data_IF_314294760906
#
_entry.id   IF_314294760906
#
_cell.length_a   1.000
_cell.length_b   1.000
_cell.length_c   1.000
_cell.angle_alpha   90.00
_cell.angle_beta   90.00
_cell.angle_gamma   90.00
#
_symmetry.space_group_name_H-M   'P 1'
#
loop_
_entity.id
_entity.type
_entity.pdbx_description
1 polymer ?
#
# COMPACT_ATOMS: atom_id res chain seq x y z
N UNK A 1 -10.44 3.37 -13.48
CA UNK A 1 -9.45 1.94 -13.65
C UNK A 1 -8.82 1.09 -12.01
N UNK A 2 -8.26 -0.04 -12.36
CA UNK A 2 -8.35 -0.83 -11.13
C UNK A 2 -6.32 -0.37 -10.88
N UNK A 3 -6.59 -0.42 -9.57
CA UNK A 3 -4.87 -0.39 -9.32
C UNK A 3 -4.29 -1.65 -8.69
N UNK A 4 -3.11 -1.63 -8.87
CA UNK A 4 -2.10 -3.09 -9.06
C UNK A 4 -0.44 -2.89 -7.39
N UNK A 5 -0.70 -3.86 -6.74
CA UNK A 5 0.76 -3.49 -6.21
C UNK A 5 0.93 -4.94 -5.58
N UNK A 6 2.61 -4.89 -6.52
CA UNK A 6 2.89 -6.14 -6.57
C UNK A 6 4.07 -5.97 -5.06
N UNK A 7 3.47 -6.85 -4.34
CA UNK A 7 4.76 -7.12 -3.06
C UNK A 7 5.90 -7.65 -3.14
N UNK A 8 6.25 -8.56 -3.93
CA UNK A 8 7.76 -9.79 -4.04
C UNK A 8 6.55 -11.25 -3.74
N UNK A 9 7.48 -12.07 -4.52
CA UNK A 9 7.73 -13.96 -3.43
C UNK A 9 6.00 -13.78 -4.34
N UNK A 10 5.74 -13.41 -5.77
CA UNK A 10 4.57 -13.73 -6.85
C UNK A 10 3.36 -13.57 -5.99
N UNK A 11 3.48 -12.64 -4.48
CA UNK A 11 2.45 -12.00 -4.57
C UNK A 11 1.42 -10.66 -4.62
N UNK A 12 0.56 -10.00 -5.52
CA UNK A 12 0.25 -9.34 -5.71
C UNK A 12 -1.65 -9.02 -5.41
N UNK A 13 -1.73 -7.23 -5.25
CA UNK A 13 -3.19 -7.38 -4.87
C UNK A 13 -3.72 -6.38 -6.14
N UNK A 14 -5.26 -6.30 -6.69
CA UNK A 14 -5.25 -5.51 -7.68
C UNK A 14 -7.18 -5.43 -7.03
N UNK A 15 -7.28 -3.64 -6.96
CA UNK A 15 -8.46 -3.30 -6.49
C UNK A 15 -8.81 -2.18 -7.31
N UNK A 16 -9.72 -1.70 -6.46
CA UNK A 16 -10.29 -0.19 -6.92
C UNK A 16 -9.14 0.90 -6.33
N UNK A 17 -9.10 1.80 -7.61
CA UNK A 17 -8.10 2.63 -8.27
C UNK A 17 -7.98 3.34 -6.60
N UNK A 18 -9.42 3.97 -5.73
CA UNK A 18 -9.17 4.75 -4.72
C UNK A 18 -8.08 4.23 -3.76
N UNK A 19 -8.32 2.64 -3.66
CA UNK A 19 -7.26 1.84 -2.46
C UNK A 19 -6.24 2.07 -2.52
N UNK A 20 -5.43 2.18 -3.62
CA UNK A 20 -4.09 2.08 -4.37
C UNK A 20 -3.72 3.42 -3.91
N UNK A 21 -4.18 4.73 -4.49
CA UNK A 21 -4.12 5.86 -4.34
C UNK A 21 -4.07 6.33 -2.96
N UNK A 22 -5.03 5.57 -1.83
CA UNK A 22 -4.99 5.20 -0.64
C UNK A 22 -3.56 5.23 0.27
N UNK A 23 -3.47 4.14 -0.25
CA UNK A 23 -1.94 3.01 -0.47
C UNK A 23 -0.53 4.12 -0.58
N UNK A 24 -0.59 5.12 -1.89
CA UNK A 24 0.26 5.65 -2.00
C UNK A 24 0.44 6.56 -1.35
N UNK A 25 -0.58 7.51 -0.92
CA UNK A 25 -0.87 8.56 -0.04
C UNK A 25 -0.54 8.00 1.35
N UNK A 26 -0.46 6.78 1.76
CA UNK A 26 -0.03 6.40 3.18
C UNK A 26 1.32 6.25 3.17
N UNK A 27 1.84 5.77 2.08
CA UNK A 27 3.35 5.62 1.91
C UNK A 27 3.98 6.75 2.05
N UNK A 28 3.64 7.91 1.05
CA UNK A 28 4.36 9.34 0.97
C UNK A 28 4.60 9.54 2.14
N UNK A 29 3.47 9.38 2.69
CA UNK A 29 3.88 9.71 4.23
C UNK A 29 4.32 9.93 5.22
N UNK A 30 4.57 8.09 5.50
CA UNK A 30 5.21 7.27 6.24
C UNK A 30 6.23 7.41 6.06
N UNK A 31 7.19 7.58 4.49
CA UNK A 31 8.31 7.77 4.09
C UNK A 31 8.66 8.61 3.93
N UNK A 32 8.19 10.07 4.30
CA UNK A 32 9.10 11.46 4.52
C UNK A 32 9.95 11.60 4.59
N UNK A 33 10.84 12.19 3.68
CA UNK A 33 12.08 12.74 3.58
C UNK A 33 13.02 11.64 3.09
N UNK A 34 12.32 10.22 2.83
CA UNK A 34 13.24 9.29 2.16
C UNK A 34 13.17 9.61 0.71
N UNK A 35 14.41 9.32 -0.34
CA UNK A 35 14.42 9.20 -1.82
C UNK A 35 13.17 8.00 -2.63
N UNK A 36 12.54 7.29 -1.89
CA UNK A 36 11.47 6.26 -2.23
C UNK A 36 10.47 7.20 -2.26
N UNK A 37 10.08 7.82 -1.56
CA UNK A 37 8.62 8.49 -0.86
C UNK A 37 8.76 9.75 -2.55
N UNK A 38 9.42 10.04 -3.25
CA UNK A 38 9.63 10.98 -4.60
C UNK A 38 9.09 9.99 -5.87
N UNK A 39 9.97 8.90 -5.54
CA UNK A 39 9.62 7.51 -6.57
C UNK A 39 7.99 7.41 -6.49
N UNK A 40 7.44 7.32 -5.16
CA UNK A 40 5.92 6.65 -4.94
C UNK A 40 5.33 8.51 -5.72
N UNK A 41 5.26 9.25 -5.21
CA UNK A 41 4.71 10.54 -5.62
C UNK A 41 4.45 10.49 -7.42
N UNK A 42 5.76 10.37 -7.52
CA UNK A 42 5.50 10.71 -9.00
C UNK A 42 5.02 9.29 -9.84
N UNK A 43 4.76 8.31 -9.42
CA UNK A 43 3.75 7.08 -9.78
C UNK A 43 2.12 7.40 -9.26
N UNK A 44 1.54 8.03 -8.75
CA UNK A 44 0.60 8.62 -8.21
C UNK A 44 -0.15 9.97 -9.55
N UNK A 45 1.04 10.52 -9.24
CA UNK A 45 1.02 11.86 -10.28
C UNK A 45 1.02 11.73 -11.62
N UNK A 46 1.61 10.17 -11.96
CA UNK A 46 1.63 10.01 -13.72
C UNK A 46 0.09 8.96 -13.54
N UNK A 47 -0.70 8.87 -12.94
CA UNK A 47 -1.97 7.99 -12.51
C UNK A 47 -1.63 6.28 -13.35
N UNK A 48 -0.20 5.87 -12.92
CA UNK A 48 -0.08 4.37 -13.58
C UNK A 48 -0.45 3.88 -13.07
N UNK A 49 -1.15 4.17 -11.47
CA UNK A 49 -1.77 2.69 -11.23
C UNK A 49 -1.11 1.43 -11.12
N UNK A 50 0.46 1.56 -10.73
CA UNK A 50 0.76 0.17 -10.80
C UNK A 50 2.19 0.30 -9.64
N UNK A 51 1.91 -0.09 -8.62
CA UNK A 51 3.22 0.04 -7.53
C UNK A 51 4.13 -1.72 -7.37
N UNK A 52 5.69 -1.48 -7.80
CA UNK A 52 6.10 -2.94 -7.03
C UNK A 52 7.03 -2.81 -6.48
N UNK A 53 6.81 -3.17 -4.80
CA UNK A 53 7.63 -3.58 -3.78
C UNK A 53 8.40 -4.18 -4.03
N UNK A 54 8.56 -5.16 -5.08
CA UNK A 54 9.27 -6.49 -5.32
C UNK A 54 10.37 -6.52 -5.70
N UNK A 55 10.46 -5.31 -6.76
CA UNK A 55 11.98 -5.13 -7.27
C UNK A 55 12.65 -4.24 -5.99
N UNK A 56 12.44 -3.39 -5.51
CA UNK A 56 13.04 -2.74 -4.07
C UNK A 56 14.27 -3.65 -3.43
N UNK A 57 15.06 -3.03 -2.94
CA UNK A 57 16.05 -3.73 -2.46
C UNK A 57 15.79 -4.22 -1.07
N UNK A 58 16.49 -5.25 -0.68
CA UNK A 58 15.61 -6.51 0.65
C UNK A 58 15.40 -5.62 1.35
N UNK A 59 15.91 -4.67 2.23
CA UNK A 59 16.02 -3.89 3.93
C UNK A 59 15.03 -3.03 3.31
N UNK A 60 14.54 -2.23 2.38
CA UNK A 60 13.74 -1.14 1.94
C UNK A 60 12.04 -2.01 1.66
N UNK A 61 12.34 -3.27 0.98
CA UNK A 61 11.12 -4.16 0.70
C UNK A 61 10.20 -4.67 2.12
N UNK A 62 10.95 -5.20 3.27
CA UNK A 62 11.00 -5.67 4.54
C UNK A 62 10.04 -4.14 5.02
N UNK A 63 10.72 -3.21 5.17
CA UNK A 63 10.24 -1.43 5.78
C UNK A 63 9.22 -1.82 5.14
N UNK A 64 9.20 -1.26 4.16
CA UNK A 64 7.59 -0.87 3.28
C UNK A 64 6.69 -1.84 3.77
N UNK A 65 6.41 -3.49 3.65
CA UNK A 65 5.62 -4.43 3.82
C UNK A 65 5.36 -4.58 5.20
N UNK A 66 6.19 -4.51 5.98
CA UNK A 66 6.18 -4.36 7.74
C UNK A 66 4.60 -3.07 7.73
N UNK A 67 5.38 -1.61 7.17
CA UNK A 67 4.98 -0.40 7.44
C UNK A 67 3.56 -1.00 6.34
N UNK A 68 2.84 -1.31 5.76
CA UNK A 68 1.63 -1.72 5.82
C UNK A 68 0.93 -2.88 6.39
N UNK A 69 1.61 -3.59 6.25
CA UNK A 69 0.83 -5.08 7.13
C UNK A 69 0.42 -4.49 8.86
N UNK A 70 1.64 -3.57 9.44
CA UNK A 70 1.27 -3.23 10.96
C UNK A 70 0.41 -2.31 10.72
N UNK A 71 0.11 -0.64 10.02
CA UNK A 71 0.06 0.57 10.20
C UNK A 71 -1.25 0.95 9.15
N UNK A 72 -1.27 0.56 8.08
CA UNK A 72 -1.80 0.75 7.20
C UNK A 72 -3.52 1.18 7.61
N UNK A 73 -4.02 -0.48 8.11
CA UNK A 73 -5.65 -0.31 8.10
C UNK A 73 -5.73 0.81 9.47
N UNK A 74 -5.21 0.65 10.46
CA UNK A 74 -4.87 1.86 11.34
C UNK A 74 -5.35 3.08 10.79
N UNK A 75 -4.14 3.71 10.17
CA UNK A 75 -4.49 4.71 9.50
C UNK A 75 -5.91 4.87 8.59
N UNK A 76 -6.08 4.13 7.91
CA UNK A 76 -7.38 4.27 7.10
C UNK A 76 -8.64 4.04 8.07
N UNK A 77 -8.57 3.64 8.91
CA UNK A 77 -9.56 3.77 10.27
C UNK A 77 -9.74 5.47 10.70
N UNK A 78 -8.38 5.96 10.68
CA UNK A 78 -8.29 7.65 11.14
C UNK A 78 -8.31 8.73 10.38
N UNK A 79 -8.33 7.97 9.05
CA UNK A 79 -8.12 8.85 7.75
C UNK A 79 -9.67 9.44 7.15
N UNK A 80 -10.65 8.31 7.48
CA UNK A 80 -11.64 8.02 6.17
C UNK A 80 -12.43 8.54 6.96
N UNK A 81 -13.34 9.46 6.86
CA UNK A 81 -14.51 10.24 7.61
C UNK A 81 -15.67 8.87 8.19
N UNK A 82 -16.04 9.50 9.54
CA UNK A 82 -16.85 8.25 10.20
C UNK A 82 -18.15 8.31 9.29
N UNK A 83 -18.63 9.01 8.64
CA UNK A 83 -19.60 9.25 7.81
C UNK A 83 -19.76 8.59 6.83
N UNK A 84 -18.77 8.04 6.09
CA UNK A 84 -18.20 7.37 4.46
C UNK A 84 -19.08 6.59 4.29
N UNK A 85 -20.12 6.81 3.31
CA UNK A 85 -21.05 5.63 3.04
C UNK A 85 -20.02 4.51 2.08
N UNK A 86 -20.38 2.92 2.95
CA UNK A 86 -19.23 2.30 2.12
C UNK A 86 -17.82 1.68 3.13
N UNK A 87 -17.53 2.78 4.14
CA UNK A 87 -16.34 2.71 5.28
C UNK A 87 -15.77 1.65 5.57
N UNK A 88 -16.76 0.52 6.11
CA UNK A 88 -16.07 -0.57 5.94
C UNK A 88 -15.75 -1.67 5.42
N UNK A 89 -16.42 -1.62 3.69
CA UNK A 89 -15.95 -2.34 3.01
C UNK A 89 -14.38 -1.56 2.21
N UNK A 90 -14.51 -0.20 2.70
CA UNK A 90 -13.12 0.26 2.55
C UNK A 90 -12.41 0.06 3.18
N UNK A 91 -12.21 -0.25 4.54
CA UNK A 91 -11.80 -1.06 5.46
C UNK A 91 -11.09 -2.46 5.32
N UNK A 92 -12.27 -2.50 4.74
CA UNK A 92 -12.03 -4.42 4.49
C UNK A 92 -11.00 -4.36 3.14
N UNK A 93 -11.17 -3.87 2.27
CA UNK A 93 -10.16 -3.89 1.24
C UNK A 93 -8.40 -3.53 1.59
N UNK A 94 -8.67 -2.39 2.71
CA UNK A 94 -7.22 -1.79 2.81
C UNK A 94 -6.24 -3.11 3.90
N UNK A 95 -7.55 -4.00 4.67
CA UNK A 95 -7.38 -5.01 4.92
C UNK A 95 -6.65 -6.17 4.39
N UNK A 96 -7.36 -6.32 3.02
CA UNK A 96 -6.42 -7.06 2.02
C UNK A 96 -5.49 -6.68 1.66
N UNK A 97 -4.53 -5.76 1.24
CA UNK A 97 -3.56 -5.15 1.30
C UNK A 97 -2.42 -5.28 2.03
N UNK A 98 -3.25 -5.19 3.22
CA UNK A 98 -2.50 -5.49 4.39
C UNK A 98 -2.16 -6.81 4.86
N UNK A 99 -2.91 -7.77 4.44
CA UNK A 99 -2.91 -9.10 4.78
C UNK A 99 -1.76 -9.83 3.59
N UNK A 100 -1.88 -9.38 1.93
CA UNK A 100 -0.92 -9.41 0.79
C UNK A 100 0.26 -9.03 1.73
N UNK A 101 0.96 -7.60 2.21
CA UNK A 101 1.76 -7.70 2.48
C UNK A 101 2.47 -8.57 3.85
N UNK A 102 1.79 -8.94 4.49
CA UNK A 102 1.92 -9.84 5.59
C UNK A 102 2.38 -11.25 4.86
N UNK A 103 1.44 -12.02 4.09
CA UNK A 103 1.84 -13.14 3.05
C UNK A 103 3.43 -12.80 2.45
N UNK A 104 3.72 -11.99 1.86
CA UNK A 104 4.85 -11.41 1.34
C UNK A 104 5.94 -11.66 2.26
N UNK A 105 6.03 -11.05 3.48
CA UNK A 105 7.09 -10.75 4.42
C UNK A 105 7.87 -12.32 5.12
N UNK A 106 6.65 -13.15 4.62
CA UNK A 106 6.66 -14.95 5.46
C UNK A 106 7.41 -15.21 4.07
N UNK A 107 6.99 -15.04 2.65
CA UNK A 107 7.39 -15.75 1.70
C UNK A 107 9.44 -15.58 1.66
N UNK A 108 9.63 -13.99 2.08
CA UNK A 108 11.28 -14.00 2.46
C UNK A 108 11.74 -14.51 3.26
N UNK A 109 11.70 -15.01 4.31
CA UNK A 109 12.40 -16.00 5.49
C UNK A 109 12.75 -17.22 5.45
#
# INVERSE_FOLDING_TARGET
MAGTIEFGGGERWDGPQWVFNFVMSYLVTALDGEPIAEEIREIDEENVGFLNIGELDTAMRIRILTMIHESLVADGDARLPEDLPGRAGGIGQLQEVADSAGSALRSDR
#
